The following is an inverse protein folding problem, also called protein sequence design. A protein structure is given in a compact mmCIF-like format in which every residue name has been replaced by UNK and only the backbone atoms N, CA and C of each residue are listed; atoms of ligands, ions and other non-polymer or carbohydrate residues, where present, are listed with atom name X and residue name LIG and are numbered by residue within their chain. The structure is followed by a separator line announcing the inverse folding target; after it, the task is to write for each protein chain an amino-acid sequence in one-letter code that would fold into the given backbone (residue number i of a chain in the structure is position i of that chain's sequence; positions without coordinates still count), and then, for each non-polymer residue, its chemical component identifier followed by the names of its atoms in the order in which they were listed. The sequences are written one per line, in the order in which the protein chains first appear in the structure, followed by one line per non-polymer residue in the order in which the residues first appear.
data_IF_938370747891
#
_entry.id   IF_938370747891
#
_cell.length_a   1.000
_cell.length_b   1.000
_cell.length_c   1.000
_cell.angle_alpha   90.00
_cell.angle_beta   90.00
_cell.angle_gamma   90.00
#
_symmetry.space_group_name_H-M   'P 1'
#
loop_
_entity.id
_entity.type
_entity.pdbx_description
1 polymer ?
#
# COMPACT_ATOMS: atom_id res chain seq x y z
N UNK A 1 12.48 -14.27 -1.42
CA UNK A 1 12.26 -13.40 -0.37
C UNK A 1 10.29 -13.58 0.21
N UNK A 2 10.48 -13.54 1.46
CA UNK A 2 9.26 -13.69 1.81
C UNK A 2 8.31 -12.52 1.71
N UNK A 3 6.62 -12.57 1.40
CA UNK A 3 6.12 -11.52 1.48
C UNK A 3 6.13 -10.34 2.82
N UNK A 4 6.18 -11.19 3.85
CA UNK A 4 6.60 -10.42 4.79
C UNK A 4 7.51 -9.20 4.77
N UNK A 5 8.74 -9.73 4.31
CA UNK A 5 9.79 -8.92 4.29
C UNK A 5 9.65 -7.80 2.99
N UNK A 6 9.00 -7.90 1.93
CA UNK A 6 8.67 -6.85 0.73
C UNK A 6 7.97 -6.32 1.63
N UNK A 7 6.67 -7.04 2.58
CA UNK A 7 5.50 -5.89 2.49
C UNK A 7 6.15 -4.86 4.09
N UNK A 8 6.92 -5.14 4.39
CA UNK A 8 7.41 -4.36 5.82
C UNK A 8 8.23 -3.18 5.10
N UNK A 9 9.22 -3.64 4.14
CA UNK A 9 10.44 -2.98 3.53
C UNK A 9 9.60 -1.42 2.49
N UNK A 10 8.60 -1.92 1.99
CA UNK A 10 7.39 -0.99 0.95
C UNK A 10 6.36 -0.16 2.38
N UNK A 11 6.37 -0.57 3.23
CA UNK A 11 5.59 -0.16 4.47
C UNK A 11 6.53 0.86 4.78
N UNK A 12 7.70 0.45 5.85
CA UNK A 12 9.11 1.61 6.11
C UNK A 12 8.80 2.59 4.99
N UNK A 13 8.66 2.30 3.49
CA UNK A 13 9.83 3.44 2.69
C UNK A 13 8.22 4.50 2.60
N UNK A 14 6.86 3.46 2.13
CA UNK A 14 5.93 4.53 1.92
C UNK A 14 5.73 5.56 3.80
N UNK A 15 5.72 5.25 4.52
CA UNK A 15 5.50 5.80 5.96
C UNK A 15 6.62 7.31 5.61
N UNK A 16 8.25 6.88 5.88
CA UNK A 16 8.76 8.01 5.45
C UNK A 16 8.71 8.70 4.64
N UNK A 17 8.11 8.45 3.03
CA UNK A 17 7.75 9.44 2.23
C UNK A 17 7.02 10.26 2.94
N UNK A 18 5.90 9.55 3.47
CA UNK A 18 4.47 10.46 3.88
C UNK A 18 5.18 11.21 4.72
N UNK A 19 6.11 11.14 5.76
CA UNK A 19 6.40 11.36 6.68
C UNK A 19 6.94 12.67 5.93
N UNK A 20 7.97 12.89 5.05
CA UNK A 20 8.38 14.15 4.53
C UNK A 20 7.95 14.83 3.61
N UNK A 21 6.85 14.75 2.90
CA UNK A 21 6.67 14.94 2.18
C UNK A 21 5.13 16.00 2.51
N UNK A 22 4.62 15.21 3.51
CA UNK A 22 3.19 15.50 3.97
C UNK A 22 2.93 16.00 5.12
N UNK A 23 3.78 17.09 5.34
CA UNK A 23 3.42 17.95 6.82
C UNK A 23 2.49 18.25 7.52
N UNK A 24 1.44 18.03 6.41
CA UNK A 24 0.06 17.92 7.10
C UNK A 24 -0.51 17.28 7.52
N UNK A 25 0.17 15.84 7.57
CA UNK A 25 -0.22 14.82 8.55
C UNK A 25 0.45 14.59 9.67
N UNK A 26 0.53 13.49 10.63
CA UNK A 26 1.01 13.47 11.77
C UNK A 26 0.34 11.71 12.50
N UNK A 27 1.35 11.18 13.09
CA UNK A 27 1.10 10.11 13.49
C UNK A 27 0.08 8.99 12.31
N UNK A 28 1.19 9.14 11.68
CA UNK A 28 0.81 8.16 10.21
C UNK A 28 1.49 6.82 9.96
N UNK A 29 0.62 5.89 10.08
CA UNK A 29 0.72 4.38 9.66
C UNK A 29 0.43 3.82 8.80
N UNK A 30 1.39 2.59 8.54
CA UNK A 30 0.95 2.67 6.68
C UNK A 30 0.89 0.76 6.51
N UNK A 31 -0.13 0.36 6.29
CA UNK A 31 -0.38 -0.80 6.03
C UNK A 31 -0.16 -1.74 4.89
N UNK A 32 0.55 -2.60 4.43
CA UNK A 32 0.46 -3.17 3.44
C UNK A 32 0.43 -4.88 3.37
N UNK A 33 0.07 -5.07 2.05
CA UNK A 33 -0.79 -6.33 1.96
C UNK A 33 -0.31 -7.00 0.87
N UNK A 34 0.56 -8.09 0.70
CA UNK A 34 0.33 -8.93 -0.97
C UNK A 34 -0.25 -10.08 -0.85
N UNK A 35 -1.56 -10.09 -1.58
CA UNK A 35 -2.44 -11.50 -1.76
C UNK A 35 -2.44 -11.67 -3.30
N UNK A 36 -2.69 -12.77 -3.27
CA UNK A 36 -3.01 -13.75 -4.92
C UNK A 36 -4.40 -12.71 -5.23
N UNK A 37 -4.09 -13.12 -6.77
CA UNK A 37 -5.24 -12.12 -7.80
C UNK A 37 -6.34 -13.37 -7.67
N UNK A 38 -7.86 -13.15 -7.43
CA UNK A 38 -8.70 -13.53 -7.54
C UNK A 38 -8.97 -13.84 -9.11
N UNK A 39 -9.38 -14.88 -9.53
CA UNK A 39 -10.25 -15.39 -10.67
C UNK A 39 -10.78 -14.77 -11.42
N UNK A 40 -11.43 -13.50 -10.99
CA UNK A 40 -12.50 -13.22 -11.52
C UNK A 40 -11.68 -11.98 -12.38
N UNK A 41 -10.62 -11.82 -11.57
CA UNK A 41 -9.58 -10.48 -11.69
C UNK A 41 -8.61 -11.06 -12.67
N UNK A 42 -8.13 -11.92 -13.34
CA UNK A 42 -7.46 -12.74 -13.98
C UNK A 42 -8.15 -12.80 -15.33
N UNK A 43 -9.79 -13.07 -15.32
CA UNK A 43 -10.13 -12.97 -16.98
C UNK A 43 -9.88 -11.47 -17.09
N UNK A 44 -9.78 -11.02 -16.53
CA UNK A 44 -10.02 -9.03 -16.98
C UNK A 44 -8.10 -8.46 -17.19
N UNK A 45 -7.52 -9.26 -16.64
CA UNK A 45 -6.33 -8.58 -16.54
C UNK A 45 -5.33 -10.08 -16.56
N UNK A 46 -5.43 -10.99 -17.46
CA UNK A 46 -4.31 -12.30 -17.51
C UNK A 46 -3.09 -12.31 -17.24
N UNK A 47 -2.35 -11.26 -16.89
CA UNK A 47 -1.09 -10.93 -16.77
C UNK A 47 -0.70 -10.20 -14.94
N UNK A 48 -1.79 -9.95 -14.61
CA UNK A 48 -2.31 -9.83 -13.03
C UNK A 48 -1.60 -11.31 -12.34
N UNK A 49 -0.39 -11.07 -11.37
CA UNK A 49 -0.13 -12.35 -10.59
C UNK A 49 -0.66 -12.05 -9.22
N UNK A 50 -0.35 -10.73 -8.56
CA UNK A 50 -0.45 -10.41 -7.16
C UNK A 50 -0.79 -9.24 -7.20
N UNK A 51 -1.93 -8.79 -6.24
CA UNK A 51 -2.55 -7.77 -5.59
C UNK A 51 -2.00 -7.14 -4.30
N UNK A 52 -1.30 -5.71 -4.27
CA UNK A 52 -0.91 -5.48 -3.15
C UNK A 52 -2.57 -4.44 -2.42
N UNK A 53 -2.59 -4.28 -1.34
CA UNK A 53 -3.53 -3.31 -0.66
C UNK A 53 -2.84 -2.74 -0.02
N UNK A 54 -3.30 -1.30 0.11
CA UNK A 54 -2.26 -0.52 0.95
C UNK A 54 -3.77 0.26 1.97
N UNK A 55 -2.98 0.76 3.35
CA UNK A 55 -3.77 1.30 4.36
C UNK A 55 -2.98 2.32 4.55
N UNK A 56 -3.10 3.21 4.28
CA UNK A 56 -2.95 4.58 5.01
C UNK A 56 -3.85 5.03 6.32
N UNK A 57 -3.23 5.70 7.37
CA UNK A 57 -3.94 6.39 8.64
C UNK A 57 -3.21 7.38 8.84
N UNK A 58 -3.82 8.21 9.83
CA UNK A 58 -3.17 9.38 10.43
C UNK A 58 -4.28 10.67 10.91
N UNK A 59 -3.54 11.49 11.44
CA UNK A 59 -4.43 12.73 12.33
C UNK A 59 -3.68 13.90 11.23
N UNK A 60 -4.55 14.87 10.75
CA UNK A 60 -4.46 16.03 10.19
C UNK A 60 -3.90 17.05 11.09
N UNK A 61 -2.96 17.87 10.99
CA UNK A 61 -2.27 18.46 12.08
C UNK A 61 -3.27 19.54 12.38
N UNK A 62 -3.95 20.42 11.57
CA UNK A 62 -4.54 21.62 11.37
C UNK A 62 -6.09 21.22 12.70
N UNK A 63 -6.31 19.84 12.82
CA UNK A 63 -7.73 19.97 13.09
C UNK A 63 -7.78 18.55 14.55
N UNK A 64 -6.38 18.08 13.86
CA UNK A 64 -6.32 16.07 15.08
C UNK A 64 -7.88 15.70 14.30
N UNK A 65 -8.11 15.70 12.99
CA UNK A 65 -9.45 14.70 12.55
C UNK A 65 -8.76 13.42 11.79
N UNK A 66 -9.47 12.39 12.18
CA UNK A 66 -8.75 10.74 11.63
C UNK A 66 -8.43 10.81 10.12
N UNK A 67 -7.77 10.87 9.46
CA UNK A 67 -7.28 10.60 7.89
C UNK A 67 -7.39 9.04 7.76
N UNK A 68 -8.46 8.19 7.14
CA UNK A 68 -8.27 7.13 6.54
C UNK A 68 -8.56 6.49 4.96
N UNK A 69 -7.04 6.20 4.76
CA UNK A 69 -7.04 6.11 2.99
C UNK A 69 -6.87 4.31 2.38
N UNK A 70 -7.53 3.62 1.71
CA UNK A 70 -7.39 2.41 1.20
C UNK A 70 -7.10 2.52 -0.15
N UNK A 71 -6.26 1.51 -1.00
CA UNK A 71 -6.24 1.40 -2.37
C UNK A 71 -5.46 0.31 -2.82
N UNK A 72 -6.01 -0.59 -3.56
CA UNK A 72 -4.96 -1.53 -4.27
C UNK A 72 -4.59 -1.10 -5.38
N UNK A 73 -3.44 -2.13 -5.87
CA UNK A 73 -2.78 -2.39 -7.05
C UNK A 73 -2.61 -3.45 -7.50
N UNK A 74 -2.48 -3.83 -9.21
CA UNK A 74 -3.22 -5.78 -9.11
C UNK A 74 -0.91 -5.07 -10.08
N UNK A 75 -0.29 -5.83 -9.13
CA UNK A 75 1.34 -6.31 -9.90
C UNK A 75 1.43 -7.43 -10.93
N UNK A 76 1.72 -7.18 -12.07
CA UNK A 76 2.52 -7.93 -13.30
C UNK A 76 4.17 -7.84 -13.36
N UNK A 77 4.10 -9.53 -13.50
CA UNK A 77 5.84 -9.79 -13.51
C UNK A 77 6.38 -9.50 -15.08
N UNK A 78 7.19 -8.21 -14.59
CA UNK A 78 8.30 -7.82 -15.85
C UNK A 78 8.39 -8.60 -16.91
N UNK A 79 8.51 -8.79 -18.10
CA UNK A 79 8.54 -9.99 -18.98
C UNK A 79 10.27 -9.40 -19.65
N UNK A 80 11.19 -10.10 -19.53
CA UNK A 80 12.88 -9.50 -19.54
C UNK A 80 12.40 -10.60 -21.12
#
# INVERSE_FOLDING_TARGET
LKNEDWEDKVRQSLEATIIKYEPRLKDVHVRVELTEVEEDVRDKFPNARKRVRLWVSGLIVRNDQHFNFNTHLYISPISQ
#
